data_IF_479414256677
#
_entry.id   IF_479414256677
#
_cell.length_a   1.000
_cell.length_b   1.000
_cell.length_c   1.000
_cell.angle_alpha   90.00
_cell.angle_beta   90.00
_cell.angle_gamma   90.00
#
_symmetry.space_group_name_H-M   'P 1'
#
loop_
_entity.id
_entity.type
_entity.pdbx_description
1 polymer ?
#
# COMPACT_ATOMS: atom_id res chain seq x y z
N UNK A 1 2.45 -21.73 -24.31
CA UNK A 1 1.28 -20.66 -24.31
C UNK A 1 1.27 -20.66 -22.66
N UNK A 2 1.65 -19.39 -22.37
CA UNK A 2 1.48 -19.46 -20.87
C UNK A 2 0.24 -17.87 -20.46
N UNK A 3 -0.69 -18.28 -20.81
CA UNK A 3 -2.26 -17.96 -20.60
C UNK A 3 -1.85 -17.57 -19.08
N UNK A 4 -1.47 -16.61 -18.40
CA UNK A 4 -2.20 -16.18 -16.60
C UNK A 4 -3.30 -15.47 -16.97
N UNK A 5 -4.17 -15.91 -15.95
CA UNK A 5 -5.89 -14.87 -16.36
C UNK A 5 -5.57 -13.84 -15.61
N UNK A 6 -6.29 -13.07 -16.46
CA UNK A 6 -6.71 -11.72 -15.49
C UNK A 6 -7.54 -11.90 -14.12
N UNK A 7 -7.17 -11.10 -13.38
CA UNK A 7 -7.90 -11.40 -12.61
C UNK A 7 -7.48 -11.20 -11.09
N UNK A 8 -7.02 -9.63 -10.86
CA UNK A 8 -6.75 -8.86 -9.93
C UNK A 8 -6.06 -7.51 -10.14
N UNK A 9 -6.63 -6.25 -10.23
CA UNK A 9 -5.91 -4.93 -10.29
C UNK A 9 -5.58 -4.87 -8.87
N UNK A 10 -4.40 -4.98 -8.97
CA UNK A 10 -3.29 -4.50 -8.15
C UNK A 10 -3.85 -4.35 -6.65
N UNK A 11 -4.08 -5.73 -5.44
CA UNK A 11 -4.81 -5.55 -4.16
C UNK A 11 -4.27 -4.38 -3.63
N UNK A 12 -3.97 -2.98 -3.81
CA UNK A 12 -2.90 -2.38 -3.55
C UNK A 12 -4.04 -1.25 -3.51
N UNK A 13 -4.71 -0.64 -2.03
CA UNK A 13 -6.07 0.10 -2.08
C UNK A 13 -5.38 1.44 -1.78
N UNK A 14 -5.94 2.32 -3.35
CA UNK A 14 -5.58 3.68 -3.53
C UNK A 14 -5.70 4.46 -2.87
N UNK A 15 -7.10 4.11 -1.90
CA UNK A 15 -7.35 5.27 -0.66
C UNK A 15 -7.74 4.82 0.51
N UNK A 16 -7.64 6.12 0.85
CA UNK A 16 -7.60 5.40 2.80
C UNK A 16 -8.88 4.69 2.71
N UNK A 17 -9.98 4.84 2.18
CA UNK A 17 -11.14 4.38 2.33
C UNK A 17 -11.33 2.88 2.30
N UNK A 18 -10.15 2.09 1.57
CA UNK A 18 -10.25 0.74 0.90
C UNK A 18 -9.19 0.42 2.19
N UNK A 19 -8.65 1.02 3.19
CA UNK A 19 -7.54 0.41 3.84
C UNK A 19 -8.23 -0.20 5.09
N UNK A 20 -9.80 0.35 5.43
CA UNK A 20 -10.80 -1.01 6.37
C UNK A 20 -10.91 -2.00 5.70
N UNK A 21 -10.71 -2.34 4.56
CA UNK A 21 -11.27 -3.41 3.68
C UNK A 21 -10.34 -4.80 4.04
N UNK A 22 -8.86 -4.22 4.54
CA UNK A 22 -8.17 -5.31 4.72
C UNK A 22 -8.04 -5.75 5.98
N UNK A 23 -7.30 -6.94 6.22
CA UNK A 23 -6.12 -7.10 7.60
C UNK A 23 -5.33 -6.86 8.17
N UNK A 24 -5.05 -6.40 9.40
CA UNK A 24 -4.12 -6.43 9.98
C UNK A 24 -2.99 -6.57 9.54
N UNK A 25 -2.50 -7.36 9.36
CA UNK A 25 -1.49 -8.64 7.89
C UNK A 25 -1.09 -7.84 6.84
N UNK A 26 -2.13 -7.90 6.24
CA UNK A 26 -2.03 -7.08 4.54
C UNK A 26 -2.02 -5.82 5.15
N UNK A 27 -2.06 -4.74 5.59
CA UNK A 27 -2.24 -3.72 6.20
C UNK A 27 -0.33 -3.31 6.59
N UNK A 28 0.20 -5.00 7.11
CA UNK A 28 1.72 -4.30 7.47
C UNK A 28 2.14 -4.67 6.05
N UNK A 29 1.76 -5.92 5.29
CA UNK A 29 2.61 -6.57 4.21
C UNK A 29 2.81 -4.96 3.19
N UNK A 30 1.45 -3.97 2.77
CA UNK A 30 1.37 -3.30 1.96
C UNK A 30 2.11 -1.73 2.51
N UNK A 31 2.65 -1.89 4.27
CA UNK A 31 3.57 -0.94 4.50
C UNK A 31 5.17 -1.14 4.43
N UNK A 32 5.29 -2.46 4.62
CA UNK A 32 6.49 -2.78 4.39
C UNK A 32 6.80 -2.72 2.36
N UNK A 33 6.17 -3.05 1.89
CA UNK A 33 5.67 -2.59 0.45
C UNK A 33 5.88 -1.07 0.21
N UNK A 34 5.46 -0.47 0.71
CA UNK A 34 5.20 1.08 0.43
C UNK A 34 6.39 2.04 0.77
N UNK A 35 7.04 1.11 2.12
CA UNK A 35 8.14 1.67 2.67
C UNK A 35 9.76 1.27 1.42
N UNK A 36 9.75 0.07 1.35
CA UNK A 36 10.45 -0.64 -0.07
C UNK A 36 10.46 0.58 -1.17
N UNK A 37 9.45 0.60 -2.09
CA UNK A 37 8.87 1.75 -2.76
C UNK A 37 9.83 2.94 -2.62
N UNK A 38 9.18 3.36 -1.38
CA UNK A 38 9.74 5.25 -1.20
C UNK A 38 11.10 4.90 -1.22
N UNK A 39 11.90 4.04 -0.80
CA UNK A 39 13.28 3.92 -0.68
C UNK A 39 13.96 4.15 -1.80
N UNK A 40 13.37 3.40 -3.13
CA UNK A 40 13.84 3.48 -4.58
C UNK A 40 13.49 4.54 -5.28
N UNK A 41 12.55 5.16 -4.65
CA UNK A 41 11.94 6.79 -5.38
C UNK A 41 12.76 7.73 -5.76
N UNK A 42 12.96 8.06 -7.10
CA UNK A 42 14.01 8.83 -7.99
C UNK A 42 13.10 10.23 -7.69
N UNK A 43 12.03 10.35 -7.83
CA UNK A 43 11.44 11.21 -8.02
C UNK A 43 11.06 11.78 -6.66
N UNK A 44 10.88 13.34 -6.01
CA UNK A 44 10.18 14.17 -5.06
C UNK A 44 8.37 13.51 -4.86
N UNK A 45 8.11 13.79 -6.65
CA UNK A 45 6.51 13.51 -6.14
C UNK A 45 6.45 12.50 -6.16
N UNK A 46 7.33 11.07 -6.47
CA UNK A 46 6.81 9.36 -6.18
C UNK A 46 6.85 9.66 -4.74
N UNK A 47 7.77 10.44 -3.66
CA UNK A 47 8.42 10.44 -2.35
C UNK A 47 7.51 10.17 -1.89
N UNK A 48 6.72 11.83 -2.20
CA UNK A 48 5.60 12.32 -1.14
C UNK A 48 4.45 11.32 -1.69
N UNK A 49 3.68 10.51 -2.76
CA UNK A 49 3.07 10.00 -2.83
C UNK A 49 2.70 8.58 -1.55
N UNK A 50 4.15 8.06 -1.73
CA UNK A 50 4.56 6.74 -0.85
C UNK A 50 4.80 6.86 0.65
N UNK A 51 4.83 8.62 1.10
CA UNK A 51 5.12 9.20 2.57
C UNK A 51 3.69 9.16 2.61
N UNK A 52 2.59 9.67 1.99
CA UNK A 52 1.25 10.25 2.38
C UNK A 52 0.41 8.56 2.63
N UNK A 53 1.00 7.70 1.22
CA UNK A 53 0.22 6.24 1.43
C UNK A 53 0.88 5.32 3.07
N UNK A 54 2.25 5.81 3.15
CA UNK A 54 2.95 5.34 4.61
C UNK A 54 1.96 5.41 5.80
N UNK A 55 1.99 6.99 5.57
CA UNK A 55 1.16 7.72 6.84
C UNK A 55 -0.57 7.11 7.18
N UNK A 56 -1.08 6.75 6.04
CA UNK A 56 -2.65 6.40 5.93
C UNK A 56 -2.48 4.58 6.30
N UNK A 57 -1.41 3.89 6.19
CA UNK A 57 -1.11 2.45 6.19
C UNK A 57 -0.97 2.62 8.51
N UNK A 58 -0.25 3.40 8.63
CA UNK A 58 0.00 4.09 9.91
C UNK A 58 -0.97 4.21 10.76
N UNK A 59 -1.71 4.84 10.39
CA UNK A 59 -2.77 5.09 10.78
C UNK A 59 -4.19 3.83 11.09
N UNK A 60 -4.40 3.46 9.96
CA UNK A 60 -5.26 2.43 9.99
C UNK A 60 -4.31 1.10 10.59
N UNK A 61 -3.44 1.02 11.07
CA UNK A 61 -3.32 0.22 12.16
C UNK A 61 -3.06 0.21 13.16
N UNK A 62 -2.52 1.79 14.01
CA UNK A 62 -3.09 2.78 15.11
C UNK A 62 -4.37 2.37 15.38
N UNK A 63 -5.32 2.17 14.94
CA UNK A 63 -7.06 2.80 14.77
C UNK A 63 -7.34 1.19 15.00
N UNK A 64 -7.01 0.09 14.67
CA UNK A 64 -7.52 -1.46 15.13
C UNK A 64 -6.40 -1.91 16.40
N UNK A 65 -5.32 -0.94 17.19
CA UNK A 65 -4.99 -1.86 18.13
C UNK A 65 -5.58 -1.14 19.25
#
# INVERSE_FOLDING_TARGET
>A
MLGQPMGKRSGVPHRQEELGKLSSEELLIELQRSRTRLSIATSTKTAKQWEKRIHWLEVALASRE
#
